data_IF_248075722942
#
_entry.id   IF_248075722942
#
_cell.length_a   1.000
_cell.length_b   1.000
_cell.length_c   1.000
_cell.angle_alpha   90.00
_cell.angle_beta   90.00
_cell.angle_gamma   90.00
#
_symmetry.space_group_name_H-M   'P 1'
#
loop_
_entity.id
_entity.type
_entity.pdbx_description
1 polymer ?
#
# COMPACT_ATOMS: atom_id res chain seq x y z
N UNK A 1 -11.10 -9.91 -5.88
CA UNK A 1 -9.76 -9.50 -4.94
C UNK A 1 -8.34 -9.60 -4.71
N UNK A 2 -7.73 -9.18 -4.77
CA UNK A 2 -6.34 -9.03 -4.56
C UNK A 2 -5.75 -8.93 -2.99
N UNK A 3 -5.21 -9.80 -2.86
CA UNK A 3 -4.34 -9.31 -1.38
C UNK A 3 -3.05 -9.12 -1.76
N UNK A 4 -2.58 -7.60 -1.06
CA UNK A 4 -1.43 -6.80 -1.48
C UNK A 4 -0.41 -7.49 -0.52
N UNK A 5 -0.20 -8.06 0.23
CA UNK A 5 0.53 -8.91 1.48
C UNK A 5 2.08 -7.66 1.32
N UNK A 6 2.51 -7.28 0.39
CA UNK A 6 4.03 -6.12 0.47
C UNK A 6 3.31 -4.99 0.98
N UNK A 7 1.95 -4.60 0.56
CA UNK A 7 2.28 -3.20 1.44
C UNK A 7 1.83 -3.34 3.00
N UNK A 8 1.70 -4.13 3.45
CA UNK A 8 1.59 -4.26 5.29
C UNK A 8 2.90 -4.71 5.49
N UNK A 9 4.05 -5.21 4.35
CA UNK A 9 5.01 -5.21 4.92
C UNK A 9 5.95 -4.05 4.57
N UNK A 10 6.19 -3.11 3.71
CA UNK A 10 6.24 -2.23 3.18
C UNK A 10 6.33 -1.29 4.59
N UNK A 11 4.76 -0.86 4.87
CA UNK A 11 4.32 -0.22 5.91
C UNK A 11 5.38 -0.56 7.45
N UNK A 12 5.04 -1.82 7.60
CA UNK A 12 5.62 -2.27 8.78
C UNK A 12 7.69 -1.99 8.61
N UNK A 13 8.17 -1.99 7.66
CA UNK A 13 9.36 -1.94 7.78
C UNK A 13 9.44 -0.59 7.99
N UNK A 14 9.23 0.23 7.35
CA UNK A 14 9.25 1.83 7.33
C UNK A 14 8.30 2.47 8.39
N UNK A 15 8.46 1.25 9.93
CA UNK A 15 7.82 1.69 10.84
C UNK A 15 6.27 2.98 11.01
N UNK A 16 5.35 2.59 10.02
CA UNK A 16 4.55 3.47 9.33
C UNK A 16 3.16 2.91 10.73
N UNK A 17 2.07 3.10 10.83
CA UNK A 17 0.57 2.80 11.42
C UNK A 17 -0.50 2.93 9.99
N UNK A 18 -1.11 2.24 10.21
CA UNK A 18 -2.17 2.44 8.96
C UNK A 18 -2.71 3.82 8.84
N UNK A 19 -2.82 4.43 10.07
CA UNK A 19 -3.12 5.39 10.07
C UNK A 19 -2.31 6.50 9.51
N UNK A 20 -0.67 6.76 9.85
CA UNK A 20 -0.07 7.75 8.84
C UNK A 20 -0.33 7.52 7.62
N UNK A 21 -0.32 6.31 6.95
CA UNK A 21 -0.23 6.04 5.32
C UNK A 21 -1.61 6.25 5.13
N UNK A 22 -2.43 6.19 5.51
CA UNK A 22 -3.84 7.19 5.35
C UNK A 22 -3.62 8.35 5.41
N UNK A 23 -3.75 9.06 6.22
CA UNK A 23 -3.09 10.24 6.22
C UNK A 23 -2.16 10.76 4.83
N UNK A 24 -0.62 10.10 4.87
CA UNK A 24 -0.24 10.56 3.50
C UNK A 24 -1.24 10.46 2.32
N UNK A 25 -2.28 9.03 1.85
CA UNK A 25 -2.92 9.25 1.28
C UNK A 25 -4.47 10.22 0.95
N UNK A 26 -4.04 10.76 2.06
CA UNK A 26 -5.32 12.20 2.30
C UNK A 26 -6.80 11.18 2.17
N UNK A 27 -6.96 10.22 2.81
CA UNK A 27 -7.98 9.52 3.13
C UNK A 27 -8.35 8.60 4.95
N UNK A 28 -9.40 8.19 5.26
CA UNK A 28 -9.52 7.83 6.55
C UNK A 28 -8.95 6.17 6.41
N UNK A 29 -8.84 5.71 7.86
CA UNK A 29 -7.73 4.95 8.07
C UNK A 29 -8.59 3.51 7.59
N UNK A 30 -9.95 3.66 8.00
CA UNK A 30 -10.96 2.44 7.71
C UNK A 30 -11.07 1.95 6.49
N UNK A 31 -11.01 3.40 5.43
CA UNK A 31 -10.19 2.97 3.83
C UNK A 31 -9.42 2.39 3.35
N UNK A 32 -7.92 2.73 3.93
CA UNK A 32 -7.11 2.03 3.86
C UNK A 32 -7.03 1.03 4.35
N UNK A 33 -7.28 0.35 5.40
CA UNK A 33 -7.46 -1.05 6.00
C UNK A 33 -7.92 -1.45 4.83
N UNK A 34 -9.21 -1.38 4.26
CA UNK A 34 -9.63 -2.36 3.15
C UNK A 34 -8.85 -2.93 2.44
N UNK A 35 -8.05 -1.41 1.64
CA UNK A 35 -6.65 -1.90 0.32
C UNK A 35 -5.88 -3.03 1.34
N UNK A 36 -5.31 -2.61 2.44
CA UNK A 36 -4.18 -3.60 3.09
C UNK A 36 -5.07 -5.33 2.97
N UNK A 37 -5.99 -5.15 3.75
CA UNK A 37 -6.76 -6.68 3.77
C UNK A 37 -7.02 -7.15 2.69
N UNK A 38 -7.37 -6.46 1.34
CA UNK A 38 -7.35 -7.32 0.35
C UNK A 38 -8.90 -7.27 0.03
N UNK A 39 -9.78 -6.52 0.65
CA UNK A 39 -11.06 -6.37 0.74
C UNK A 39 -11.58 -5.83 -0.86
N UNK A 40 -10.88 -4.68 -1.20
CA UNK A 40 -10.87 -3.85 -2.00
C UNK A 40 -9.95 -3.87 -2.90
N UNK A 41 -10.04 -3.70 -4.27
CA UNK A 41 -8.52 -3.25 -5.11
C UNK A 41 -8.20 -1.94 -4.90
N UNK A 42 -6.80 -1.46 -5.25
CA UNK A 42 -6.34 -0.59 -4.65
C UNK A 42 -6.63 0.32 -6.40
N UNK A 43 -7.20 1.33 -6.37
CA UNK A 43 -6.88 2.46 -7.33
C UNK A 43 -5.89 2.86 -8.15
N UNK A 44 -5.11 2.50 -9.32
CA UNK A 44 -3.76 2.79 -9.71
C UNK A 44 -3.10 4.48 -9.32
N UNK A 45 -4.17 5.30 -9.16
CA UNK A 45 -3.47 6.60 -8.66
C UNK A 45 -2.63 6.23 -6.77
N UNK A 46 -3.52 5.28 -6.43
CA UNK A 46 -3.28 5.20 -4.60
C UNK A 46 -2.08 4.08 -5.39
N UNK A 47 -1.97 3.28 -5.79
CA UNK A 47 -0.85 2.39 -5.83
C UNK A 47 0.74 3.81 -6.33
N UNK A 48 0.38 4.26 -7.30
CA UNK A 48 1.42 5.03 -7.65
C UNK A 48 2.16 6.04 -6.45
N UNK A 49 1.04 6.57 -5.59
CA UNK A 49 1.53 7.34 -4.14
C UNK A 49 2.20 6.22 -3.26
N UNK A 50 1.55 5.42 -3.33
CA UNK A 50 1.98 3.95 -2.25
C UNK A 50 3.64 3.60 -2.83
N UNK A 51 3.61 3.54 -4.20
CA UNK A 51 5.20 3.23 -4.88
C UNK A 51 6.39 4.21 -4.57
N UNK A 52 5.71 5.81 -4.85
CA UNK A 52 6.37 6.92 -4.36
C UNK A 52 6.82 6.83 -2.95
N UNK A 53 5.60 6.60 -2.03
CA UNK A 53 5.89 6.86 -0.58
C UNK A 53 7.41 6.02 0.23
N UNK A 54 7.41 4.85 -0.52
CA UNK A 54 8.32 3.73 -0.23
C UNK A 54 9.41 3.61 -1.11
N UNK A 55 9.54 4.37 -1.93
CA UNK A 55 10.36 4.04 -3.00
C UNK A 55 10.90 2.99 -3.48
N UNK A 56 9.62 1.98 -4.17
CA UNK A 56 9.54 1.18 -4.67
C UNK A 56 8.64 1.42 -6.05
N UNK A 57 8.43 0.19 -6.95
CA UNK A 57 7.86 -0.27 -7.99
C UNK A 57 6.24 -0.43 -7.24
N UNK A 58 5.62 -0.15 -8.49
CA UNK A 58 4.00 -1.03 -8.90
C UNK A 58 4.29 -2.46 -8.62
N UNK A 59 5.35 -3.11 -9.60
CA UNK A 59 5.04 -3.97 -9.68
C UNK A 59 5.56 -4.88 -8.68
N UNK A 60 6.52 -4.49 -7.81
CA UNK A 60 7.08 -4.84 -6.92
C UNK A 60 5.88 -5.42 -5.47
N UNK A 61 5.05 -3.87 -5.21
CA UNK A 61 3.50 -3.99 -4.23
C UNK A 61 3.05 -5.12 -5.27
N UNK A 62 2.25 -5.04 -6.38
CA UNK A 62 1.48 -6.31 -6.92
C UNK A 62 2.02 -7.48 -6.84
N UNK A 63 3.43 -7.67 -6.30
CA UNK A 63 4.25 -8.76 -6.86
C UNK A 63 4.79 -9.82 -7.88
N UNK A 64 4.76 -8.72 -8.93
CA UNK A 64 5.00 -9.12 -10.24
C UNK A 64 6.37 -9.30 -10.31
N UNK A 65 7.36 -8.64 -9.44
CA UNK A 65 8.77 -8.98 -9.20
C UNK A 65 9.26 -8.47 -8.03
N UNK A 66 10.53 -9.24 -7.35
CA UNK A 66 10.80 -9.81 -5.87
C UNK A 66 11.44 -8.50 -6.27
N UNK A 67 12.28 -7.34 -6.66
CA UNK A 67 13.16 -6.36 -7.12
C UNK A 67 12.32 -5.66 -6.55
N UNK A 68 12.92 -5.23 -5.36
CA UNK A 68 12.37 -3.81 -4.82
C UNK A 68 12.88 -2.55 -5.51
#
# INVERSE_FOLDING_TARGET
>A
MAFYRRLRDLREDNDLTQKQVAQYLKMKQPQYYRYESGVRDIPTDVLIKLADLYKTSVDYILGLTDKQ
#
